data_IF_890549466417
#
_entry.id   IF_890549466417
#
_cell.length_a   1.000
_cell.length_b   1.000
_cell.length_c   1.000
_cell.angle_alpha   90.00
_cell.angle_beta   90.00
_cell.angle_gamma   90.00
#
_symmetry.space_group_name_H-M   'P 1'
#
loop_
_entity.id
_entity.type
_entity.pdbx_description
1 polymer ?
#
# COMPACT_ATOMS: atom_id res chain seq x y z
N UNK A 1 9.21 -9.96 28.90
CA UNK A 1 8.54 -9.07 28.25
C UNK A 1 7.66 -9.51 28.05
N UNK A 2 6.71 -8.45 28.78
CA UNK A 2 5.08 -8.57 28.36
C UNK A 2 4.80 -8.14 26.52
N UNK A 3 4.27 -9.00 26.34
CA UNK A 3 3.96 -8.65 24.76
C UNK A 3 3.00 -8.08 25.01
N UNK A 4 2.70 -6.57 24.63
CA UNK A 4 1.29 -5.47 24.77
C UNK A 4 0.95 -6.41 23.29
N UNK A 5 0.17 -7.72 23.14
CA UNK A 5 -1.25 -7.96 22.26
C UNK A 5 -1.87 -6.45 21.68
N UNK A 6 -1.33 -5.37 21.27
CA UNK A 6 -2.28 -4.55 20.53
C UNK A 6 -2.84 -5.01 19.74
N UNK A 7 -4.25 -5.46 20.30
CA UNK A 7 -5.52 -5.58 18.89
C UNK A 7 -5.48 -4.61 17.94
N UNK A 8 -4.51 -4.71 17.32
CA UNK A 8 -4.21 -3.42 15.69
C UNK A 8 -5.03 -3.92 14.81
N UNK A 9 -6.47 -3.40 14.59
CA UNK A 9 -7.36 -3.25 13.75
C UNK A 9 -6.03 -3.09 12.95
N UNK A 10 -6.46 -4.00 11.41
CA UNK A 10 -5.95 -3.99 10.05
C UNK A 10 -5.77 -2.07 9.49
N UNK A 11 -4.98 -1.51 9.54
CA UNK A 11 -5.29 -0.23 9.11
C UNK A 11 -5.21 -0.44 7.46
N UNK A 12 -6.05 0.51 7.10
CA UNK A 12 -5.68 0.17 5.23
C UNK A 12 -4.54 1.08 5.00
N UNK A 13 -3.69 0.84 3.54
CA UNK A 13 -2.44 1.97 3.24
C UNK A 13 -2.76 3.21 3.29
N UNK A 14 -4.31 3.61 2.40
CA UNK A 14 -4.93 5.00 2.31
C UNK A 14 -5.22 5.91 3.47
N UNK A 15 -5.53 4.55 4.81
CA UNK A 15 -6.31 5.41 5.52
C UNK A 15 -4.31 5.87 6.76
N UNK A 16 -3.29 4.64 6.84
CA UNK A 16 -2.44 5.19 6.55
C UNK A 16 -1.72 6.06 6.06
N UNK A 17 -1.79 6.78 4.74
CA UNK A 17 -1.17 7.51 4.04
C UNK A 17 -1.78 8.78 4.38
N UNK A 18 -3.17 8.79 4.11
CA UNK A 18 -3.82 9.84 4.87
C UNK A 18 -3.42 10.14 5.98
N UNK A 19 -3.29 9.51 7.15
CA UNK A 19 -2.76 9.80 8.73
C UNK A 19 -1.41 10.47 8.41
N UNK A 20 -0.29 9.97 7.77
CA UNK A 20 0.98 10.60 7.96
C UNK A 20 0.83 12.01 7.14
N UNK A 21 0.44 11.64 5.95
CA UNK A 21 0.34 12.93 4.94
C UNK A 21 -0.66 14.15 6.26
N UNK A 22 -1.37 14.03 7.04
CA UNK A 22 -1.92 14.83 7.82
C UNK A 22 -1.21 15.55 8.84
N UNK A 23 -0.21 14.72 8.99
CA UNK A 23 0.91 15.30 10.19
C UNK A 23 1.97 15.37 9.70
N UNK A 24 2.00 15.78 8.18
CA UNK A 24 3.09 16.63 7.88
C UNK A 24 4.05 15.91 7.38
N UNK A 25 4.15 14.19 7.55
CA UNK A 25 5.44 13.12 6.81
C UNK A 25 4.84 13.18 5.45
N UNK A 26 5.58 13.01 4.64
CA UNK A 26 5.70 12.70 3.19
C UNK A 26 6.09 11.62 2.91
N UNK A 27 5.27 10.48 2.28
CA UNK A 27 5.66 9.06 2.03
C UNK A 27 6.80 8.42 0.93
N UNK A 28 8.01 8.53 0.99
CA UNK A 28 8.85 8.52 -0.02
C UNK A 28 9.08 7.01 -0.66
N UNK A 29 9.21 6.06 0.52
CA UNK A 29 9.56 4.71 -0.27
C UNK A 29 8.34 4.00 0.52
N UNK A 30 8.06 2.70 0.05
CA UNK A 30 7.16 1.39 0.37
C UNK A 30 8.55 0.06 -0.02
N UNK A 31 8.75 -0.69 1.40
CA UNK A 31 9.35 -1.30 0.87
C UNK A 31 8.22 -3.09 1.50
N UNK A 32 8.34 -3.94 0.13
CA UNK A 32 7.92 -4.90 0.31
C UNK A 32 8.90 -5.78 1.89
N UNK A 33 8.28 -6.30 2.85
CA UNK A 33 8.97 -7.39 3.61
C UNK A 33 9.79 -8.49 3.27
N UNK A 34 9.07 -9.41 2.75
CA UNK A 34 9.07 -10.78 2.06
C UNK A 34 8.04 -10.93 1.35
N UNK A 35 8.07 -11.86 0.01
CA UNK A 35 7.53 -12.37 -1.25
C UNK A 35 7.02 -13.10 -0.58
N UNK A 36 5.75 -13.91 -0.34
CA UNK A 36 4.96 -14.61 -0.28
C UNK A 36 5.07 -15.72 -1.24
N UNK A 37 5.25 -17.20 -1.03
CA UNK A 37 5.41 -18.78 -1.47
C UNK A 37 3.96 -18.19 -2.02
N UNK A 38 3.97 -19.23 -3.83
CA UNK A 38 2.64 -19.07 -4.02
C UNK A 38 1.92 -17.64 -4.35
N UNK A 39 2.84 -16.67 -4.88
CA UNK A 39 2.20 -15.23 -5.42
C UNK A 39 1.74 -15.57 -6.62
N UNK A 40 2.14 -15.87 -7.35
CA UNK A 40 2.12 -16.10 -8.96
C UNK A 40 0.41 -16.37 -8.92
N UNK A 41 -0.02 -16.92 -8.36
CA UNK A 41 -1.50 -17.62 -8.80
C UNK A 41 -2.42 -15.93 -8.61
N UNK A 42 -1.86 -14.82 -7.98
CA UNK A 42 -2.78 -13.61 -7.93
C UNK A 42 -2.21 -12.38 -9.24
N UNK A 43 -1.11 -12.73 -10.11
CA UNK A 43 -0.90 -12.46 -11.41
C UNK A 43 -2.41 -11.98 -11.99
N UNK A 44 -3.01 -12.75 -12.38
CA UNK A 44 -4.12 -12.25 -12.87
C UNK A 44 -5.16 -11.48 -12.59
N UNK A 45 -5.18 -11.43 -11.26
CA UNK A 45 -5.99 -10.24 -10.18
C UNK A 45 -5.23 -9.06 -10.42
N UNK A 46 -3.88 -9.03 -10.34
CA UNK A 46 -3.19 -8.51 -10.12
C UNK A 46 -3.07 -7.09 -11.72
N UNK A 47 -2.84 -7.83 -13.08
CA UNK A 47 -3.33 -7.38 -13.78
C UNK A 47 -4.40 -6.85 -14.23
N UNK A 48 -5.25 -7.33 -13.73
CA UNK A 48 -6.90 -6.95 -14.28
C UNK A 48 -7.29 -5.78 -13.39
N UNK A 49 -6.27 -5.60 -12.23
CA UNK A 49 -6.89 -4.45 -11.54
C UNK A 49 -5.77 -3.32 -11.72
N UNK A 50 -4.61 -3.41 -12.40
CA UNK A 50 -3.70 -2.77 -13.06
C UNK A 50 -4.11 -2.11 -14.65
N UNK A 51 -5.32 -3.00 -15.42
CA UNK A 51 -5.84 -2.89 -16.55
C UNK A 51 -7.07 -1.48 -15.97
N UNK A 52 -7.91 -1.90 -14.88
CA UNK A 52 -8.74 -0.83 -14.95
C UNK A 52 -8.43 0.50 -13.96
N UNK A 53 -6.68 0.42 -13.16
CA UNK A 53 -6.41 1.62 -13.08
C UNK A 53 -6.07 2.35 -14.15
N UNK A 54 -5.43 1.62 -15.43
CA UNK A 54 -5.10 2.78 -16.80
C UNK A 54 -6.16 2.74 -17.30
N UNK A 55 -7.89 1.88 -17.38
CA UNK A 55 -8.61 2.62 -17.81
C UNK A 55 -9.16 4.07 -16.84
N UNK A 56 -9.07 4.18 -16.06
CA UNK A 56 -9.18 5.51 -15.04
C UNK A 56 -8.64 6.97 -15.70
N UNK A 57 -9.38 8.22 -15.25
CA UNK A 57 -8.65 8.69 -16.44
C UNK A 57 -7.53 9.49 -14.78
N UNK A 58 -6.72 10.21 -15.57
CA UNK A 58 -5.35 10.75 -14.42
C UNK A 58 -6.07 11.67 -13.35
N UNK A 59 -6.94 12.12 -13.49
CA UNK A 59 -7.46 13.29 -12.37
C UNK A 59 -7.82 12.12 -11.44
N UNK A 60 -8.90 11.09 -11.82
CA UNK A 60 -9.22 10.21 -10.83
C UNK A 60 -8.16 9.35 -9.82
N UNK A 61 -6.72 8.89 -10.78
CA UNK A 61 -5.81 8.20 -10.59
C UNK A 61 -4.88 9.00 -9.78
N UNK A 62 -4.86 10.12 -9.74
CA UNK A 62 -4.75 11.32 -8.32
C UNK A 62 -5.26 10.98 -7.23
N UNK A 63 -6.30 11.85 -7.19
CA UNK A 63 -7.08 11.87 -6.67
C UNK A 63 -7.08 10.04 -5.65
N UNK A 64 -7.49 9.27 -5.91
CA UNK A 64 -7.40 7.87 -5.24
C UNK A 64 -5.83 7.25 -5.05
N UNK A 65 -4.99 7.94 -5.35
CA UNK A 65 -3.94 7.50 -5.29
C UNK A 65 -3.35 6.14 -5.75
N UNK A 66 -4.32 5.86 -7.03
CA UNK A 66 -4.37 4.49 -7.77
C UNK A 66 -2.89 4.12 -8.59
N UNK A 67 -2.05 4.99 -8.49
CA UNK A 67 -0.40 4.40 -8.74
C UNK A 67 -0.19 3.61 -7.40
N UNK A 68 -0.14 4.47 -5.96
CA UNK A 68 0.75 3.93 -5.23
C UNK A 68 -0.04 2.53 -4.72
N UNK A 69 -1.37 2.31 -4.30
CA UNK A 69 -2.01 1.35 -4.65
C UNK A 69 -1.92 -0.02 -5.46
N UNK A 70 -1.78 0.23 -6.75
CA UNK A 70 -1.31 -0.67 -7.52
C UNK A 70 0.35 -1.44 -7.69
N UNK A 71 1.02 -0.54 -6.85
CA UNK A 71 2.35 -1.18 -7.00
C UNK A 71 2.45 -2.14 -6.01
N UNK A 72 3.46 -2.66 -6.44
CA UNK A 72 3.87 -4.01 -5.79
C UNK A 72 4.24 -4.31 -4.71
N UNK A 73 4.48 -3.66 -3.92
CA UNK A 73 4.86 -3.35 -2.23
C UNK A 73 3.65 -3.63 -1.90
N UNK A 74 1.91 -2.66 -2.36
CA UNK A 74 0.44 -2.83 -2.20
C UNK A 74 0.16 -4.61 -2.41
N UNK A 75 0.19 -4.53 -3.83
CA UNK A 75 -0.90 -5.65 -4.27
C UNK A 75 -0.43 -7.00 -4.35
N UNK A 76 1.38 -6.89 -4.34
CA UNK A 76 2.28 -8.37 -3.89
C UNK A 76 2.58 -8.46 -2.83
N UNK A 77 2.33 -7.35 -1.57
CA UNK A 77 2.74 -7.30 -0.46
C UNK A 77 2.06 -9.09 0.34
N UNK A 78 3.00 -8.66 1.76
CA UNK A 78 2.56 -9.33 2.77
C UNK A 78 1.56 -8.88 3.37
N UNK A 79 1.30 -9.75 4.76
CA UNK A 79 0.27 -8.48 5.60
C UNK A 79 1.36 -7.71 6.46
N UNK A 80 2.86 -7.41 6.04
CA UNK A 80 3.66 -6.48 6.28
C UNK A 80 4.07 -5.20 5.26
N UNK A 81 3.66 -3.89 5.19
CA UNK A 81 3.98 -3.37 4.86
C UNK A 81 5.45 -2.32 5.23
N UNK A 82 5.96 -1.94 5.10
CA UNK A 82 7.42 -0.83 6.04
C UNK A 82 7.07 0.33 4.84
N UNK A 83 6.72 1.19 5.91
CA UNK A 83 6.81 2.71 4.97
C UNK A 83 7.62 3.47 5.69
N UNK A 84 8.81 4.09 4.73
CA UNK A 84 9.65 4.98 4.91
C UNK A 84 8.78 6.46 4.91
N UNK A 85 8.84 7.45 5.46
CA UNK A 85 8.44 8.49 5.56
C UNK A 85 9.25 9.50 6.50
N UNK A 86 9.57 10.78 5.34
CA UNK A 86 10.09 12.14 5.86
C UNK A 86 9.09 13.17 6.48
N UNK A 87 9.49 13.72 7.54
CA UNK A 87 8.48 14.91 7.72
C UNK A 87 9.27 15.85 7.28
N UNK A 88 8.08 17.13 7.03
CA UNK A 88 8.61 18.61 6.00
C UNK A 88 8.75 19.08 7.58
#
# INVERSE_FOLDING_TARGET
>A
MEEIALHVNPISYSELRYSLEKYGFEIERLYRDKPKRHQWAHWPAVALIRLLGRLTTERKRRERWTMALQSDEILLGGNTLIVHATKQ
#
